data_IF_230154222666
#
_entry.id   IF_230154222666
#
_cell.length_a   1.000
_cell.length_b   1.000
_cell.length_c   1.000
_cell.angle_alpha   90.00
_cell.angle_beta   90.00
_cell.angle_gamma   90.00
#
_symmetry.space_group_name_H-M   'P 1'
#
loop_
_entity.id
_entity.type
_entity.pdbx_description
1 polymer ?
#
# COMPACT_ATOMS: atom_id res chain seq x y z
N UNK A 1 -32.91 -70.56 -91.68
CA UNK A 1 -32.47 -69.90 -90.91
C UNK A 1 -31.76 -70.21 -89.44
N UNK A 2 -30.59 -70.39 -88.98
CA UNK A 2 -30.20 -71.28 -87.64
C UNK A 2 -30.37 -70.61 -86.57
N UNK A 3 -30.91 -70.79 -85.51
CA UNK A 3 -31.78 -70.52 -84.02
C UNK A 3 -30.44 -70.89 -83.47
N UNK A 4 -29.26 -71.17 -83.94
CA UNK A 4 -27.70 -70.88 -82.90
C UNK A 4 -26.64 -69.65 -83.58
N UNK A 5 -27.37 -69.26 -84.36
CA UNK A 5 -26.70 -67.90 -84.19
C UNK A 5 -27.50 -66.36 -83.74
N UNK A 6 -28.77 -66.76 -83.28
CA UNK A 6 -29.12 -65.56 -82.47
C UNK A 6 -28.89 -65.79 -81.16
N UNK A 7 -29.04 -66.71 -79.96
CA UNK A 7 -28.52 -67.34 -79.11
C UNK A 7 -27.06 -66.76 -78.81
N UNK A 8 -26.39 -66.72 -79.22
CA UNK A 8 -24.93 -66.57 -79.79
C UNK A 8 -24.52 -64.86 -79.84
N UNK A 9 -25.42 -64.06 -80.57
CA UNK A 9 -24.89 -62.80 -80.40
C UNK A 9 -26.19 -62.34 -79.01
N UNK A 10 -27.48 -62.26 -79.01
CA UNK A 10 -27.51 -62.17 -77.64
C UNK A 10 -27.24 -62.14 -75.93
N UNK A 11 -26.00 -63.64 -76.29
CA UNK A 11 -25.45 -63.82 -75.24
C UNK A 11 -24.24 -62.86 -74.81
N UNK A 12 -23.52 -62.58 -76.21
CA UNK A 12 -22.44 -61.79 -76.27
C UNK A 12 -22.77 -60.36 -75.96
N UNK A 13 -24.12 -59.62 -76.72
CA UNK A 13 -24.45 -58.35 -76.41
C UNK A 13 -24.88 -58.10 -74.76
N UNK A 14 -25.31 -59.05 -74.22
CA UNK A 14 -25.87 -59.50 -72.79
C UNK A 14 -24.52 -59.23 -71.92
N UNK A 15 -23.54 -60.33 -72.23
CA UNK A 15 -22.33 -60.12 -71.50
C UNK A 15 -21.44 -59.00 -71.79
N UNK A 16 -21.49 -58.03 -72.96
CA UNK A 16 -21.22 -57.14 -73.03
C UNK A 16 -21.59 -55.67 -71.80
N UNK A 17 -22.84 -55.64 -71.95
CA UNK A 17 -23.56 -54.57 -71.15
C UNK A 17 -23.20 -54.90 -69.77
N UNK A 18 -23.54 -56.46 -69.46
CA UNK A 18 -22.92 -56.13 -68.10
C UNK A 18 -21.70 -56.32 -67.69
N UNK A 19 -20.61 -56.43 -68.74
CA UNK A 19 -19.62 -55.81 -68.20
C UNK A 19 -19.49 -54.15 -68.29
N UNK A 20 -19.90 -53.59 -68.92
CA UNK A 20 -19.70 -52.23 -69.43
C UNK A 20 -20.46 -51.88 -67.56
N UNK A 21 -21.41 -52.19 -67.26
CA UNK A 21 -21.98 -51.71 -66.03
C UNK A 21 -21.20 -52.29 -65.29
N UNK A 22 -20.52 -53.10 -64.96
CA UNK A 22 -19.25 -53.17 -64.23
C UNK A 22 -17.99 -52.75 -64.21
N UNK A 23 -17.95 -51.85 -65.05
CA UNK A 23 -16.32 -51.28 -65.27
C UNK A 23 -17.51 -49.48 -64.76
N UNK A 24 -18.69 -49.40 -65.20
CA UNK A 24 -19.18 -47.95 -64.47
C UNK A 24 -19.31 -48.17 -63.12
N UNK A 25 -19.59 -49.27 -62.46
CA UNK A 25 -19.74 -49.22 -61.14
C UNK A 25 -18.59 -49.55 -60.43
N UNK A 26 -17.67 -49.97 -60.84
CA UNK A 26 -16.10 -50.05 -60.69
C UNK A 26 -15.45 -48.55 -60.54
N UNK A 27 -15.77 -48.08 -61.38
CA UNK A 27 -15.50 -46.57 -62.03
C UNK A 27 -16.19 -45.39 -61.18
N UNK A 28 -17.39 -45.76 -60.66
CA UNK A 28 -17.73 -45.25 -59.61
C UNK A 28 -17.73 -45.37 -58.19
N UNK A 29 -16.55 -46.41 -57.82
CA UNK A 29 -15.81 -46.67 -56.34
C UNK A 29 -14.63 -46.17 -56.22
N UNK A 30 -13.66 -46.05 -57.68
CA UNK A 30 -12.45 -45.25 -57.97
C UNK A 30 -12.73 -43.87 -57.99
N UNK A 31 -13.78 -43.65 -57.61
CA UNK A 31 -14.14 -41.51 -57.64
C UNK A 31 -13.35 -40.85 -56.28
N UNK A 32 -12.22 -40.72 -56.30
CA UNK A 32 -11.70 -40.41 -55.14
C UNK A 32 -12.62 -39.63 -54.03
N UNK A 33 -13.28 -39.74 -53.18
CA UNK A 33 -14.03 -39.21 -51.86
C UNK A 33 -12.98 -38.13 -52.14
N UNK A 34 -13.43 -36.78 -52.54
CA UNK A 34 -12.84 -35.62 -52.18
C UNK A 34 -13.21 -35.74 -50.51
N UNK A 35 -11.90 -36.19 -49.71
CA UNK A 35 -12.10 -35.70 -48.29
C UNK A 35 -11.74 -34.48 -48.05
N UNK A 36 -13.11 -33.84 -47.90
CA UNK A 36 -13.40 -32.30 -47.56
C UNK A 36 -12.25 -32.22 -46.39
N UNK A 37 -11.44 -32.23 -46.33
CA UNK A 37 -10.37 -32.11 -45.01
C UNK A 37 -11.40 -30.82 -44.22
N UNK A 38 -11.93 -31.16 -43.35
CA UNK A 38 -13.03 -30.22 -42.43
C UNK A 38 -12.33 -28.87 -41.86
N UNK A 39 -12.11 -28.07 -42.62
CA UNK A 39 -11.27 -27.11 -42.30
C UNK A 39 -11.85 -26.58 -40.96
N UNK A 40 -10.12 -26.53 -39.95
CA UNK A 40 -10.53 -26.34 -39.06
C UNK A 40 -10.93 -25.25 -38.25
N UNK A 41 -11.92 -25.26 -37.30
CA UNK A 41 -13.17 -23.88 -37.61
C UNK A 41 -11.67 -23.21 -36.13
N UNK A 42 -11.67 -21.73 -36.55
CA UNK A 42 -10.65 -21.13 -35.76
C UNK A 42 -11.87 -20.50 -34.77
N UNK A 43 -10.72 -20.80 -33.91
CA UNK A 43 -11.51 -20.76 -32.54
C UNK A 43 -10.46 -19.94 -31.25
N UNK A 44 -11.34 -19.73 -29.92
CA UNK A 44 -10.36 -18.83 -29.09
C UNK A 44 -9.66 -19.66 -28.45
N UNK A 45 -7.79 -19.64 -28.49
CA UNK A 45 -6.98 -20.44 -27.40
C UNK A 45 -7.75 -20.63 -26.08
N UNK A 46 -7.83 -19.42 -25.55
CA UNK A 46 -8.91 -19.31 -23.88
C UNK A 46 -10.14 -18.42 -23.99
N UNK A 47 -10.75 -19.06 -23.10
CA UNK A 47 -11.92 -18.43 -23.00
C UNK A 47 -12.16 -16.75 -22.18
N UNK A 48 -11.64 -16.59 -21.40
CA UNK A 48 -11.20 -15.50 -20.47
C UNK A 48 -9.36 -15.36 -19.86
N UNK A 49 -9.45 -14.62 -19.49
CA UNK A 49 -8.24 -14.24 -18.30
C UNK A 49 -8.95 -13.10 -17.27
N UNK A 50 -7.58 -12.91 -16.42
CA UNK A 50 -8.23 -11.74 -15.40
C UNK A 50 -6.53 -10.64 -15.57
N UNK A 51 -7.12 -9.27 -15.24
CA UNK A 51 -5.85 -8.35 -15.38
C UNK A 51 -6.34 -7.73 -14.63
N UNK A 52 -5.29 -6.18 -14.30
CA UNK A 52 -5.52 -5.24 -13.44
C UNK A 52 -5.63 -4.46 -14.23
N UNK A 53 -5.79 -3.05 -13.52
CA UNK A 53 -6.30 -1.63 -14.18
C UNK A 53 -4.71 -1.23 -14.86
N UNK A 54 -4.79 -0.71 -16.37
CA UNK A 54 -3.47 -0.29 -16.55
C UNK A 54 -2.93 -2.00 -17.58
N UNK A 55 -3.48 -2.88 -17.27
CA UNK A 55 -2.90 -4.03 -17.25
C UNK A 55 -3.52 -4.18 -18.93
N UNK A 56 -2.37 -5.33 -19.40
CA UNK A 56 -2.71 -6.03 -20.79
C UNK A 56 -2.49 -7.50 -21.35
N UNK A 57 -3.71 -7.62 -22.09
CA UNK A 57 -3.78 -9.12 -22.49
C UNK A 57 -3.65 -9.11 -24.06
N UNK A 58 -3.38 -10.24 -24.44
CA UNK A 58 -3.57 -10.38 -26.09
C UNK A 58 -4.44 -11.20 -26.34
N UNK A 59 -5.34 -11.42 -26.86
CA UNK A 59 -6.54 -12.55 -27.49
C UNK A 59 -5.92 -13.11 -28.59
N UNK A 60 -5.69 -15.06 -28.11
CA UNK A 60 -4.58 -15.34 -29.03
C UNK A 60 -5.93 -16.67 -29.75
N UNK A 61 -6.15 -16.54 -30.69
CA UNK A 61 -6.90 -17.23 -31.66
C UNK A 61 -6.41 -18.59 -32.08
N UNK A 62 -6.77 -19.93 -32.29
CA UNK A 62 -5.96 -21.36 -33.22
C UNK A 62 -7.09 -21.71 -34.62
N UNK A 63 -6.44 -21.87 -35.70
CA UNK A 63 -6.91 -21.98 -36.43
C UNK A 63 -7.39 -21.19 -37.52
N UNK A 64 -6.46 -20.01 -37.35
CA UNK A 64 -6.42 -18.72 -37.96
C UNK A 64 -6.74 -18.96 -39.21
N UNK A 65 -7.02 -18.29 -40.42
CA UNK A 65 -7.38 -18.60 -41.81
C UNK A 65 -6.58 -17.70 -42.18
N UNK A 66 -5.87 -18.29 -43.35
CA UNK A 66 -5.42 -16.98 -44.15
C UNK A 66 -6.04 -16.16 -44.89
N UNK A 67 -5.32 -14.53 -45.09
CA UNK A 67 -6.94 -13.97 -45.89
C UNK A 67 -8.06 -13.43 -44.83
N UNK A 68 -8.29 -14.25 -44.02
CA UNK A 68 -9.44 -13.44 -42.84
C UNK A 68 -8.91 -12.02 -42.19
N UNK A 69 -9.47 -11.19 -42.44
CA UNK A 69 -9.70 -9.48 -41.36
C UNK A 69 -10.78 -10.20 -40.05
N UNK A 70 -9.80 -9.99 -38.88
CA UNK A 70 -10.17 -10.04 -36.93
C UNK A 70 -10.86 -8.86 -36.78
N UNK A 71 -12.29 -9.26 -36.00
CA UNK A 71 -12.81 -8.02 -35.71
C UNK A 71 -13.14 -8.19 -34.08
N UNK A 72 -12.34 -7.34 -33.02
CA UNK A 72 -12.50 -7.43 -31.88
C UNK A 72 -13.55 -5.72 -31.13
N UNK A 73 -14.65 -6.62 -30.30
CA UNK A 73 -15.65 -5.08 -29.72
C UNK A 73 -16.06 -5.73 -28.49
N UNK A 74 -15.38 -4.60 -27.59
CA UNK A 74 -15.98 -4.73 -26.06
C UNK A 74 -17.35 -4.12 -25.76
N UNK A 75 -18.06 -4.74 -25.12
CA UNK A 75 -19.66 -4.21 -24.69
C UNK A 75 -19.15 -3.14 -23.67
N UNK A 76 -18.09 -3.17 -23.10
CA UNK A 76 -17.92 -2.53 -22.01
C UNK A 76 -16.36 -1.45 -22.25
N UNK A 77 -16.29 -0.25 -22.63
CA UNK A 77 -14.94 0.01 -22.94
C UNK A 77 -14.33 0.83 -21.85
N UNK A 78 -15.15 1.00 -20.69
CA UNK A 78 -15.07 1.74 -19.81
C UNK A 78 -14.22 0.55 -18.94
N UNK A 79 -14.78 -0.41 -18.70
CA UNK A 79 -13.80 -1.77 -18.05
C UNK A 79 -12.53 -1.77 -19.11
N UNK A 80 -12.99 -2.37 -20.20
CA UNK A 80 -12.05 -3.07 -20.74
C UNK A 80 -11.62 -2.37 -22.49
N UNK A 81 -10.87 -2.05 -23.26
CA UNK A 81 -10.86 -1.44 -24.50
C UNK A 81 -9.86 -2.66 -25.04
N UNK A 82 -10.58 -3.01 -25.95
CA UNK A 82 -9.62 -3.68 -27.12
C UNK A 82 -9.28 -3.19 -28.45
N UNK A 83 -7.87 -2.79 -28.81
CA UNK A 83 -7.47 -2.83 -30.46
C UNK A 83 -7.89 -3.69 -30.87
N UNK A 84 -7.85 -3.25 -32.54
CA UNK A 84 -7.82 -4.02 -33.82
C UNK A 84 -7.10 -5.09 -33.57
N UNK A 85 -5.81 -5.45 -33.02
CA UNK A 85 -5.03 -6.56 -32.98
C UNK A 85 -5.13 -7.34 -32.49
N UNK A 86 -6.36 -7.23 -31.19
CA UNK A 86 -7.02 -8.02 -30.39
C UNK A 86 -6.19 -8.03 -28.65
N UNK A 87 -5.63 -6.82 -28.76
CA UNK A 87 -4.71 -6.46 -27.53
C UNK A 87 -5.75 -5.49 -26.34
N UNK A 88 -6.33 -6.28 -25.13
CA UNK A 88 -6.62 -5.90 -24.55
C UNK A 88 -6.24 -5.23 -23.23
N UNK A 89 -6.66 -3.63 -23.09
CA UNK A 89 -6.15 -2.70 -21.60
C UNK A 89 -7.45 -2.62 -21.15
N UNK A 90 -6.83 -3.11 -19.50
CA UNK A 90 -8.28 -3.08 -18.59
C UNK A 90 -7.67 -1.60 -17.98
N UNK A 91 -9.11 -0.58 -17.59
CA UNK A 91 -9.65 0.74 -17.91
C UNK A 91 -10.57 0.68 -16.53
N UNK A 92 -11.15 -0.09 -15.96
CA UNK A 92 -11.91 -0.06 -14.89
C UNK A 92 -12.38 -1.34 -14.15
N UNK A 93 -12.29 -1.50 -13.07
CA UNK A 93 -13.07 -2.51 -12.16
C UNK A 93 -14.03 -2.89 -12.94
N UNK A 94 -13.82 -4.39 -13.09
CA UNK A 94 -15.40 -4.94 -13.89
C UNK A 94 -15.34 -6.56 -14.27
N UNK A 95 -16.47 -6.77 -15.20
CA UNK A 95 -16.28 -7.51 -16.07
C UNK A 95 -16.69 -7.19 -17.49
N UNK A 96 -16.02 -7.36 -18.60
CA UNK A 96 -16.26 -6.78 -19.80
C UNK A 96 -16.16 -8.57 -20.47
N UNK A 97 -17.26 -8.40 -21.95
CA UNK A 97 -16.91 -9.18 -22.98
C UNK A 97 -16.57 -8.49 -24.57
N UNK A 98 -15.82 -9.17 -24.85
CA UNK A 98 -15.15 -8.90 -26.08
C UNK A 98 -15.59 -9.83 -27.07
N UNK A 99 -16.53 -9.89 -27.86
CA UNK A 99 -16.46 -10.40 -29.16
C UNK A 99 -15.66 -9.80 -30.22
N UNK A 100 -15.34 -11.76 -30.61
CA UNK A 100 -14.31 -11.80 -31.49
C UNK A 100 -15.05 -12.29 -32.77
N UNK A 101 -14.93 -11.45 -34.46
CA UNK A 101 -15.53 -12.09 -35.18
C UNK A 101 -14.94 -12.12 -36.90
N UNK A 102 -14.73 -12.79 -37.65
CA UNK A 102 -14.01 -12.64 -38.78
C UNK A 102 -14.50 -12.41 -39.91
N UNK A 103 -13.85 -11.90 -40.92
CA UNK A 103 -14.81 -11.28 -42.29
C UNK A 103 -13.48 -12.43 -43.48
N UNK A 104 -14.59 -13.17 -44.23
CA UNK A 104 -13.64 -13.62 -44.84
C UNK A 104 -14.32 -14.01 -46.35
N UNK A 105 -13.98 -14.31 -47.39
CA UNK A 105 -14.77 -14.08 -48.90
C UNK A 105 -16.27 -13.71 -48.80
N UNK A 106 -16.04 -12.39 -48.11
CA UNK A 106 -17.41 -10.76 -47.93
C UNK A 106 -18.09 -11.48 -46.61
N UNK A 107 -18.17 -12.69 -46.12
CA UNK A 107 -19.10 -12.83 -44.89
C UNK A 107 -18.36 -12.95 -43.64
N UNK A 108 -19.34 -12.87 -42.16
CA UNK A 108 -19.27 -12.32 -41.33
C UNK A 108 -18.97 -13.71 -41.07
N UNK A 109 -18.39 -14.08 -39.60
CA UNK A 109 -17.76 -15.24 -39.24
C UNK A 109 -17.87 -15.33 -37.56
N UNK A 110 -19.10 -15.49 -36.75
CA UNK A 110 -18.58 -15.25 -35.06
C UNK A 110 -17.00 -16.52 -34.79
N UNK A 111 -16.13 -16.20 -34.07
CA UNK A 111 -15.26 -17.08 -33.19
C UNK A 111 -15.83 -17.44 -31.67
N UNK A 112 -16.31 -16.34 -31.23
CA UNK A 112 -17.01 -16.75 -29.83
C UNK A 112 -16.52 -15.11 -29.12
N UNK A 113 -17.16 -15.20 -27.64
CA UNK A 113 -16.87 -14.59 -26.53
C UNK A 113 -15.62 -14.47 -25.54
N UNK A 114 -14.96 -13.80 -25.70
CA UNK A 114 -13.78 -13.76 -24.38
C UNK A 114 -14.00 -12.96 -23.23
N UNK A 115 -14.08 -13.46 -22.00
CA UNK A 115 -14.52 -12.94 -21.14
C UNK A 115 -13.53 -12.18 -20.35
N UNK A 116 -12.85 -11.02 -19.79
CA UNK A 116 -11.95 -10.45 -19.51
C UNK A 116 -12.71 -9.98 -18.37
N UNK A 117 -11.83 -10.51 -16.94
CA UNK A 117 -12.00 -9.49 -15.28
C UNK A 117 -10.87 -8.77 -15.27
N UNK A 118 -11.17 -7.23 -14.67
CA UNK A 118 -10.28 -6.29 -14.68
C UNK A 118 -10.29 -6.05 -13.19
N UNK A 119 -8.98 -6.08 -12.21
CA UNK A 119 -8.87 -6.06 -11.27
C UNK A 119 -8.55 -4.63 -10.66
N UNK A 120 -8.58 -4.20 -9.49
CA UNK A 120 -8.32 -2.80 -9.28
C UNK A 120 -8.00 -2.72 -7.42
N UNK A 121 -6.62 -2.36 -7.39
CA UNK A 121 -6.33 -2.49 -6.29
C UNK A 121 -6.75 -1.31 -4.93
N UNK A 122 -7.48 -1.72 -4.00
CA UNK A 122 -8.13 -0.27 -3.01
C UNK A 122 -7.90 -0.42 -1.75
N UNK A 123 -7.94 0.91 -0.91
CA UNK A 123 -7.93 0.71 0.27
C UNK A 123 -8.64 0.15 1.21
N UNK A 124 -8.37 -0.95 1.70
CA UNK A 124 -9.00 -1.24 2.69
C UNK A 124 -9.80 -0.37 3.60
N UNK A 125 -10.96 -0.25 3.76
CA UNK A 125 -12.01 0.75 4.87
C UNK A 125 -11.66 0.65 6.06
N UNK A 126 -10.91 0.00 6.63
CA UNK A 126 -10.33 -0.06 8.07
C UNK A 126 -9.67 1.06 8.33
N UNK A 127 -8.30 1.16 7.34
CA UNK A 127 -7.61 1.69 7.44
C UNK A 127 -7.23 3.36 7.20
N UNK A 128 -8.47 4.09 7.02
CA UNK A 128 -8.87 5.40 6.93
C UNK A 128 -7.75 6.00 7.50
N UNK A 129 -8.43 5.70 9.03
CA UNK A 129 -7.47 6.42 9.97
C UNK A 129 -6.77 5.21 10.75
N UNK A 130 -5.43 5.59 11.16
CA UNK A 130 -4.73 4.03 12.04
C UNK A 130 -3.64 5.17 12.77
N UNK A 131 -3.43 4.63 14.24
CA UNK A 131 -2.39 5.02 15.48
C UNK A 131 -1.28 3.95 14.54
N UNK A 132 -0.06 4.45 15.19
CA UNK A 132 1.34 3.66 15.17
C UNK A 132 2.59 4.48 16.39
N UNK A 133 3.42 3.74 16.24
CA UNK A 133 4.16 4.35 17.26
C UNK A 133 5.70 5.21 16.62
N UNK A 134 6.21 5.94 16.74
CA UNK A 134 7.75 5.64 16.11
C UNK A 134 8.70 5.22 15.95
N UNK A 135 9.39 4.91 15.07
CA UNK A 135 10.17 3.41 14.69
C UNK A 135 8.88 2.28 14.28
N UNK A 136 7.76 2.27 13.93
CA UNK A 136 6.81 1.57 13.21
C UNK A 136 6.99 2.11 11.74
N UNK A 137 7.58 0.42 11.27
CA UNK A 137 7.22 0.49 9.73
C UNK A 137 6.36 -0.26 8.74
N UNK A 138 5.52 0.51 7.98
CA UNK A 138 4.59 0.35 6.83
C UNK A 138 4.70 0.02 5.87
N UNK A 139 4.21 -1.02 5.02
CA UNK A 139 4.22 -1.44 3.58
C UNK A 139 2.74 -1.00 2.93
N UNK A 140 2.91 -0.88 1.80
CA UNK A 140 1.55 0.11 0.78
C UNK A 140 0.62 -1.46 0.49
N UNK A 141 1.34 -2.32 0.58
CA UNK A 141 0.03 -3.19 0.00
C UNK A 141 -0.53 -3.93 0.98
N UNK A 142 -0.21 -3.51 2.80
CA UNK A 142 -0.49 -4.01 3.73
C UNK A 142 -1.77 -3.68 3.75
N UNK A 143 -2.30 -2.71 3.24
CA UNK A 143 -3.39 -1.90 3.41
C UNK A 143 -4.38 -1.73 2.07
N UNK A 144 -3.97 -2.56 1.37
CA UNK A 144 -4.70 -2.36 0.32
C UNK A 144 -5.20 -3.93 -0.04
N UNK A 145 -6.66 -3.96 -0.85
CA UNK A 145 -7.00 -4.95 -1.13
C UNK A 145 -7.01 -5.56 -2.43
N UNK A 146 -6.95 -6.63 -3.77
CA UNK A 146 -6.52 -6.90 -4.94
C UNK A 146 -5.51 -6.25 -5.29
N UNK A 147 -4.34 -6.06 -4.49
CA UNK A 147 -2.50 -6.04 -4.56
C UNK A 147 -2.80 -6.88 -5.61
N UNK A 148 -1.87 -5.66 -7.07
CA UNK A 148 -1.18 -6.52 -8.44
C UNK A 148 0.35 -6.40 -7.99
N UNK A 149 0.68 -7.96 -7.38
CA UNK A 149 2.32 -8.31 -7.76
C UNK A 149 3.49 -7.74 -8.42
N UNK A 150 2.49 -7.55 -9.94
CA UNK A 150 3.71 -6.50 -11.21
C UNK A 150 3.72 -4.88 -10.79
N UNK A 151 3.13 -3.91 -9.68
CA UNK A 151 3.12 -2.92 -9.52
C UNK A 151 3.63 -2.47 -8.53
N UNK A 152 4.31 -1.70 -8.41
CA UNK A 152 5.01 -0.52 -7.35
C UNK A 152 3.74 -0.02 -6.14
N UNK A 153 4.20 -0.03 -5.09
CA UNK A 153 2.89 0.88 -4.11
C UNK A 153 4.41 1.76 -3.43
N UNK A 154 3.47 3.15 -3.43
CA UNK A 154 4.56 4.10 -3.05
C UNK A 154 3.37 5.11 -1.91
N UNK A 155 4.34 5.41 -0.44
CA UNK A 155 3.58 6.18 0.29
C UNK A 155 4.00 7.65 0.04
N UNK A 156 3.41 8.72 -0.13
CA UNK A 156 3.55 10.30 -0.13
C UNK A 156 2.69 10.58 1.30
N UNK A 157 3.40 11.62 1.63
CA UNK A 157 2.98 12.13 2.91
C UNK A 157 3.27 13.69 3.21
N UNK A 158 1.65 14.55 3.90
CA UNK A 158 2.03 15.69 4.23
C UNK A 158 3.19 16.06 5.21
N UNK A 159 3.57 15.31 5.98
CA UNK A 159 4.83 15.82 6.92
C UNK A 159 5.82 14.82 7.09
N UNK A 160 7.19 15.28 6.10
CA UNK A 160 7.80 14.19 6.52
C UNK A 160 8.89 14.64 8.12
N UNK A 161 8.50 15.15 8.66
CA UNK A 161 8.82 15.62 10.26
C UNK A 161 8.33 14.63 10.55
N UNK A 162 6.80 13.76 10.40
CA UNK A 162 6.34 13.08 11.50
C UNK A 162 6.80 11.52 10.66
N UNK A 163 6.67 11.45 9.42
CA UNK A 163 6.72 10.20 9.08
C UNK A 163 7.79 10.35 7.47
N UNK A 164 8.42 9.61 6.79
CA UNK A 164 9.49 9.57 5.76
C UNK A 164 8.86 8.03 4.99
N UNK A 165 8.75 8.27 3.91
CA UNK A 165 8.43 7.82 2.64
C UNK A 165 9.82 7.39 1.99
N UNK A 166 10.36 5.75 1.94
CA UNK A 166 11.23 5.86 1.55
C UNK A 166 11.31 5.06 -0.17
N UNK A 167 12.63 4.65 -0.35
CA UNK A 167 12.13 4.25 -1.91
C UNK A 167 11.95 2.77 -2.36
N UNK A 168 11.82 2.03 -0.87
CA UNK A 168 10.91 0.37 -1.72
C UNK A 168 9.68 1.12 -1.10
N UNK A 169 9.19 2.29 -0.43
CA UNK A 169 7.86 2.49 -1.24
C UNK A 169 7.41 2.31 0.60
N UNK A 170 7.75 1.87 1.89
CA UNK A 170 7.59 2.21 2.90
C UNK A 170 7.81 3.01 3.58
N UNK A 171 6.80 3.58 4.51
CA UNK A 171 6.99 4.55 5.33
C UNK A 171 7.58 4.13 6.55
N UNK A 172 8.25 5.01 7.42
CA UNK A 172 9.06 5.14 8.44
C UNK A 172 8.47 6.01 9.23
N UNK A 173 7.56 5.91 10.49
CA UNK A 173 7.49 7.06 11.64
C UNK A 173 8.26 7.24 12.52
N UNK A 174 8.86 8.62 12.45
CA UNK A 174 9.89 9.57 13.11
C UNK A 174 9.75 9.92 14.20
N UNK A 175 8.48 10.87 13.86
CA UNK A 175 8.02 11.28 15.73
C UNK A 175 6.33 11.65 15.87
N UNK A 176 6.14 11.87 16.77
CA UNK A 176 4.90 12.00 17.30
C UNK A 176 4.02 13.07 16.94
N UNK A 177 3.01 13.24 16.29
CA UNK A 177 2.42 13.90 15.62
C UNK A 177 1.09 13.24 14.70
N UNK A 178 0.91 13.90 13.62
CA UNK A 178 0.03 13.89 12.49
C UNK A 178 0.01 14.02 11.21
N UNK A 179 -0.06 13.17 10.40
CA UNK A 179 0.41 13.15 9.13
C UNK A 179 -0.81 12.20 8.19
N UNK A 180 -0.71 13.09 6.85
CA UNK A 180 -1.95 12.37 5.59
C UNK A 180 -0.90 12.12 4.76
N UNK A 181 -1.30 10.63 4.65
CA UNK A 181 -0.79 9.97 3.82
C UNK A 181 -1.62 8.93 2.42
N UNK A 182 -1.14 9.50 0.95
CA UNK A 182 -1.60 8.82 0.21
C UNK A 182 -0.95 7.75 -0.30
N UNK A 183 -1.59 6.75 -1.32
CA UNK A 183 -0.83 5.34 -1.28
C UNK A 183 -0.92 5.54 -3.37
N UNK A 184 -0.07 5.10 -3.86
CA UNK A 184 0.05 5.40 -5.03
C UNK A 184 0.48 4.16 -5.64
N UNK A 185 -0.24 3.58 -6.80
CA UNK A 185 0.30 2.73 -7.43
C UNK A 185 0.71 3.06 -8.68
N UNK A 186 2.53 2.59 -9.44
CA UNK A 186 3.03 2.46 -10.22
C UNK A 186 2.47 0.99 -11.08
N UNK A 187 2.35 1.12 -12.52
CA UNK A 187 1.98 -0.06 -13.01
C UNK A 187 2.00 0.45 -14.68
N UNK A 188 3.02 -0.28 -15.79
CA UNK A 188 2.73 -0.42 -16.46
C UNK A 188 3.27 1.10 -17.44
N UNK A 189 4.62 2.17 -16.49
CA UNK A 189 4.58 3.66 -16.37
C UNK A 189 3.62 4.98 -16.55
N UNK A 190 2.21 3.62 -15.41
CA UNK A 190 1.18 4.71 -15.37
C UNK A 190 1.13 4.90 -13.74
N UNK A 191 0.98 6.25 -12.95
CA UNK A 191 0.71 6.35 -11.97
C UNK A 191 -0.52 6.21 -11.67
N UNK A 192 -1.12 5.97 -10.39
CA UNK A 192 -2.15 6.52 -9.91
C UNK A 192 -2.53 6.44 -8.31
N UNK A 193 -3.29 7.36 -7.71
CA UNK A 193 -3.70 7.47 -6.23
C UNK A 193 -4.50 6.18 -5.85
N UNK A 194 -4.67 5.73 -4.98
CA UNK A 194 -5.43 4.78 -4.67
C UNK A 194 -6.00 5.06 -3.49
N UNK A 195 -5.79 6.14 -2.59
CA UNK A 195 -6.50 6.40 -1.73
C UNK A 195 -6.02 7.26 -0.80
N UNK A 196 -6.25 7.97 0.65
CA UNK A 196 -5.65 8.44 1.13
C UNK A 196 -6.09 7.97 2.73
N UNK A 197 -5.13 8.30 3.98
CA UNK A 197 -5.30 7.39 4.53
C UNK A 197 -4.97 8.87 5.94
N UNK A 198 -5.59 8.79 7.35
CA UNK A 198 -4.73 9.94 8.10
C UNK A 198 -3.88 8.72 8.89
N UNK A 199 -2.61 9.56 9.66
CA UNK A 199 -1.80 8.18 10.18
C UNK A 199 -1.64 9.43 11.43
N UNK A 200 -1.93 8.75 12.76
CA UNK A 200 -1.27 9.47 14.33
C UNK A 200 -0.21 8.60 14.65
N UNK A 201 0.52 9.16 14.65
CA UNK A 201 2.35 9.03 14.95
C UNK A 201 1.95 9.04 17.15
N UNK A 202 2.33 8.06 17.64
CA UNK A 202 2.06 8.34 19.09
C UNK A 202 3.57 7.85 19.66
N UNK A 203 4.45 8.64 20.88
CA UNK A 203 5.51 8.12 21.28
C UNK A 203 6.15 9.15 21.77
N UNK A 204 6.98 9.10 22.54
CA UNK A 204 7.28 10.23 23.45
C UNK A 204 8.33 11.46 22.78
N UNK A 205 8.12 12.54 23.12
CA UNK A 205 8.56 13.53 22.39
C UNK A 205 8.62 14.58 23.53
N UNK A 206 9.46 15.50 23.44
CA UNK A 206 9.97 16.57 24.16
C UNK A 206 8.53 17.46 24.08
N UNK A 207 8.43 18.30 25.67
CA UNK A 207 7.03 19.07 25.85
C UNK A 207 7.87 20.66 25.41
N UNK A 208 9.30 20.73 25.25
CA UNK A 208 9.03 22.15 25.03
C UNK A 208 10.83 21.94 24.26
N UNK A 209 11.32 23.05 23.71
CA UNK A 209 12.66 23.28 22.92
C UNK A 209 13.54 23.94 24.64
N UNK A 210 13.00 24.88 25.42
CA UNK A 210 13.84 24.81 26.37
C UNK A 210 12.65 24.72 28.03
N UNK A 211 13.70 25.17 28.64
CA UNK A 211 13.34 24.85 30.55
C UNK A 211 14.18 25.46 31.39
N UNK A 212 13.47 26.29 32.29
CA UNK A 212 14.02 26.98 33.69
C UNK A 212 14.13 25.68 34.46
N UNK A 213 15.36 25.83 35.05
CA UNK A 213 15.90 25.18 36.88
C UNK A 213 16.26 26.09 37.63
N UNK A 214 15.25 26.25 38.61
CA UNK A 214 16.06 26.94 39.79
C UNK A 214 16.98 25.98 40.52
N UNK A 215 18.23 26.21 41.16
CA UNK A 215 19.75 26.03 42.22
C UNK A 215 18.64 24.70 42.87
N UNK A 216 19.13 23.52 43.65
CA UNK A 216 18.61 22.68 44.35
C UNK A 216 17.20 22.08 43.98
N UNK A 217 16.49 22.23 42.34
CA UNK A 217 15.27 21.42 42.31
C UNK A 217 15.42 20.72 41.43
N UNK A 218 14.54 20.49 41.23
CA UNK A 218 14.75 18.74 40.02
C UNK A 218 14.24 18.96 38.55
N UNK A 219 13.97 18.85 37.69
CA UNK A 219 13.07 18.64 36.67
C UNK A 219 13.08 17.37 35.80
N UNK A 220 11.68 16.25 36.19
CA UNK A 220 11.78 15.09 36.41
C UNK A 220 11.69 14.75 34.49
N UNK A 221 11.70 13.67 34.62
CA UNK A 221 11.27 13.12 33.00
C UNK A 221 10.45 13.19 32.27
N UNK A 222 8.91 13.24 33.32
CA UNK A 222 7.57 13.72 33.10
C UNK A 222 7.36 15.31 32.96
N UNK A 223 8.07 15.71 33.37
CA UNK A 223 7.86 17.55 32.74
C UNK A 223 8.51 17.80 31.81
N UNK A 224 9.47 17.00 31.45
CA UNK A 224 10.07 17.09 29.91
C UNK A 224 9.81 16.20 28.63
N UNK A 225 9.05 15.95 28.85
CA UNK A 225 8.64 14.28 27.90
C UNK A 225 6.86 14.05 27.94
N UNK A 226 6.84 14.36 26.55
CA UNK A 226 5.24 13.76 26.99
C UNK A 226 5.02 12.17 26.05
N UNK A 227 3.90 11.94 26.30
CA UNK A 227 3.97 10.06 25.62
C UNK A 227 4.68 8.96 26.25
N UNK A 228 5.16 9.17 27.73
CA UNK A 228 6.66 8.84 28.14
C UNK A 228 6.11 6.98 28.04
N UNK A 229 7.11 6.41 27.44
CA UNK A 229 6.65 4.95 27.42
C UNK A 229 7.51 4.60 28.95
N UNK A 230 6.55 3.86 29.83
CA UNK A 230 6.96 3.53 30.98
C UNK A 230 8.15 2.30 30.78
N UNK A 231 8.25 1.51 30.15
CA UNK A 231 9.10 0.34 29.65
C UNK A 231 10.34 0.56 29.05
N UNK A 232 11.08 1.77 28.56
CA UNK A 232 11.87 2.47 27.77
C UNK A 232 12.61 2.98 29.12
N UNK A 233 14.03 3.44 29.09
CA UNK A 233 14.85 4.16 29.64
C UNK A 233 15.00 5.14 29.20
N UNK A 234 15.41 6.51 30.04
CA UNK A 234 15.73 7.63 29.22
C UNK A 234 17.11 8.06 29.74
N UNK A 235 17.92 8.57 28.66
CA UNK A 235 19.24 8.69 28.85
C UNK A 235 19.57 10.12 28.84
N UNK A 236 20.09 11.38 29.62
CA UNK A 236 20.69 12.45 29.01
C UNK A 236 22.11 12.42 28.83
N UNK A 237 22.64 13.60 27.65
CA UNK A 237 23.72 14.28 27.67
C UNK A 237 23.87 15.49 27.55
N UNK A 238 24.44 16.33 28.21
CA UNK A 238 25.04 17.81 28.49
C UNK A 238 26.47 18.07 27.85
N UNK A 239 26.03 19.25 27.06
CA UNK A 239 27.09 19.91 26.57
C UNK A 239 28.02 20.66 27.69
N UNK A 240 27.51 20.81 28.99
CA UNK A 240 27.82 21.20 30.45
C UNK A 240 27.74 20.34 31.09
N UNK A 241 28.43 19.11 31.52
CA UNK A 241 27.83 18.14 32.38
C UNK A 241 28.47 18.55 33.52
N UNK A 242 29.23 19.65 34.30
CA UNK A 242 29.79 19.48 35.17
C UNK A 242 28.51 20.53 35.90
N UNK A 243 27.35 21.05 35.32
CA UNK A 243 26.21 22.22 35.62
C UNK A 243 25.34 20.82 36.15
N UNK A 244 24.91 19.78 35.84
CA UNK A 244 23.88 18.92 36.22
C UNK A 244 24.05 17.53 36.74
N UNK A 245 23.75 17.02 37.44
CA UNK A 245 23.64 15.32 37.66
C UNK A 245 22.23 14.82 37.01
N UNK A 246 22.85 14.23 36.28
CA UNK A 246 22.01 13.45 35.18
C UNK A 246 21.65 11.96 35.67
N UNK A 247 20.76 11.76 36.09
CA UNK A 247 20.37 10.16 37.08
C UNK A 247 20.14 9.16 35.83
N UNK A 248 20.02 8.17 36.30
CA UNK A 248 19.27 6.68 35.50
C UNK A 248 17.46 6.76 35.65
N UNK A 249 16.95 7.54 36.65
CA UNK A 249 15.70 7.58 36.62
C UNK A 249 15.26 8.80 35.75
N UNK A 250 15.85 9.42 35.08
CA UNK A 250 15.26 10.10 33.60
C UNK A 250 15.18 11.98 34.90
N UNK A 251 16.07 12.03 35.99
CA UNK A 251 15.69 13.32 36.54
C UNK A 251 17.16 14.34 36.44
N UNK A 252 16.95 15.52 36.15
CA UNK A 252 18.29 16.65 35.96
C UNK A 252 18.01 17.15 37.35
N UNK A 253 19.13 17.38 37.78
CA UNK A 253 19.32 18.09 39.38
C UNK A 253 20.34 19.14 38.90
N UNK A 254 20.67 20.32 39.69
CA UNK A 254 21.80 21.13 39.54
C UNK A 254 22.97 20.81 40.67
N UNK A 255 24.41 21.08 40.23
CA UNK A 255 25.24 20.42 40.84
C UNK A 255 25.85 21.91 41.78
N UNK A 256 25.61 22.79 40.85
CA UNK A 256 26.75 24.17 41.23
C UNK A 256 26.02 25.07 41.57
N UNK A 257 26.07 26.10 42.53
CA UNK A 257 25.00 27.49 42.41
C UNK A 257 25.45 28.59 41.86
N UNK A 258 24.43 29.83 41.55
CA UNK A 258 24.80 31.21 42.39
C UNK A 258 25.42 31.83 40.32
N UNK A 259 25.10 31.38 39.88
CA UNK A 259 25.61 31.80 38.21
C UNK A 259 24.31 31.08 37.31
N UNK A 260 23.48 32.27 36.55
CA UNK A 260 22.52 32.08 35.68
C UNK A 260 23.29 31.55 34.35
N UNK A 261 23.52 30.16 34.12
CA UNK A 261 23.81 29.53 32.48
C UNK A 261 22.97 28.67 32.37
N UNK A 262 23.80 28.27 30.97
CA UNK A 262 22.48 27.48 29.89
C UNK A 262 23.34 26.38 29.03
N UNK A 263 22.60 25.10 29.51
CA UNK A 263 23.48 24.42 28.61
C UNK A 263 22.15 23.95 27.57
N UNK A 264 22.44 23.27 26.53
CA UNK A 264 21.45 21.92 25.78
C UNK A 264 21.53 20.87 25.98
N UNK A 265 20.94 19.78 26.40
CA UNK A 265 20.38 18.87 27.10
C UNK A 265 19.99 18.11 26.09
N UNK A 266 20.30 16.62 25.32
CA UNK A 266 20.05 15.43 24.44
C UNK A 266 19.90 14.54 25.15
N UNK A 267 18.57 14.25 24.75
CA UNK A 267 17.91 13.01 25.49
C UNK A 267 17.59 12.11 24.36
N UNK A 268 17.72 10.87 25.01
CA UNK A 268 18.00 10.17 24.05
C UNK A 268 17.04 8.37 24.92
N UNK A 269 16.37 7.95 23.99
CA UNK A 269 15.04 7.15 24.80
C UNK A 269 15.95 5.64 23.99
N UNK A 270 15.44 4.67 25.28
CA UNK A 270 16.10 3.43 24.78
C UNK A 270 14.99 2.50 24.71
N UNK A 271 14.29 1.85 24.35
CA UNK A 271 13.22 0.50 23.88
C UNK A 271 13.81 -0.53 24.79
N UNK A 272 13.03 -1.28 25.00
CA UNK A 272 13.14 -2.45 25.95
C UNK A 272 13.92 -3.47 25.00
N UNK A 273 13.97 -3.49 23.56
CA UNK A 273 14.47 -4.24 23.00
C UNK A 273 15.66 -3.58 22.36
N UNK A 274 16.22 -2.66 22.72
CA UNK A 274 17.56 -1.88 22.54
C UNK A 274 18.11 -0.98 21.28
N UNK A 275 16.45 -0.46 21.04
CA UNK A 275 16.78 0.65 20.01
C UNK A 275 16.59 1.86 20.85
N UNK A 276 17.58 2.84 20.03
CA UNK A 276 18.24 3.94 21.21
C UNK A 276 17.41 5.08 19.85
N UNK A 277 16.40 5.85 20.43
CA UNK A 277 16.37 7.13 20.01
C UNK A 277 16.29 8.50 20.26
N UNK A 278 17.71 9.34 19.33
CA UNK A 278 17.27 10.69 20.42
C UNK A 278 16.04 11.44 20.11
N UNK A 279 15.23 11.93 21.74
CA UNK A 279 14.19 12.61 21.04
C UNK A 279 13.99 13.98 21.04
N UNK A 280 15.47 14.89 20.98
CA UNK A 280 16.04 16.06 20.87
C UNK A 280 16.77 16.45 21.40
N UNK A 281 16.82 17.78 21.07
CA UNK A 281 17.98 18.35 22.31
C UNK A 281 16.85 19.78 22.62
N UNK A 282 17.09 19.82 23.70
CA UNK A 282 16.59 20.89 24.71
C UNK A 282 17.66 22.08 24.99
N UNK A 283 17.18 23.20 25.55
CA UNK A 283 17.89 23.91 26.19
C UNK A 283 17.10 24.08 27.96
N UNK A 284 18.34 23.87 28.87
CA UNK A 284 18.02 24.08 30.27
C UNK A 284 18.70 25.93 31.01
N UNK A 285 18.22 26.42 31.06
CA UNK A 285 18.32 27.90 31.91
C UNK A 285 18.26 27.47 33.45
N UNK A 286 19.60 27.35 33.85
CA UNK A 286 19.69 27.75 35.50
C UNK A 286 19.14 29.30 36.01
N UNK A 287 18.17 29.28 37.03
CA UNK A 287 17.65 30.53 37.62
C UNK A 287 18.36 30.57 38.60
N UNK A 288 18.40 31.61 39.69
CA UNK A 288 18.37 31.79 40.82
C UNK A 288 17.13 32.06 41.74
N UNK A 289 16.44 32.09 40.89
CA UNK A 289 14.99 32.58 41.46
C UNK A 289 14.73 31.18 41.59
N UNK A 290 13.53 31.30 42.88
CA UNK A 290 13.08 30.32 43.17
C UNK A 290 11.66 30.10 42.11
N UNK A 291 11.66 28.87 41.85
CA UNK A 291 10.69 28.31 40.75
C UNK A 291 9.64 27.78 41.73
N UNK A 292 8.30 28.66 41.67
CA UNK A 292 6.90 28.60 42.01
C UNK A 292 6.30 27.95 40.95
N UNK A 293 5.80 26.51 41.19
CA UNK A 293 5.20 26.49 40.32
C UNK A 293 3.74 26.69 40.45
N UNK A 294 2.52 26.99 39.19
CA UNK A 294 1.53 27.73 39.41
C UNK A 294 0.61 26.48 40.63
N UNK A 295 0.86 25.89 40.51
CA UNK A 295 -0.01 25.15 41.26
C UNK A 295 0.28 25.24 42.76
N UNK A 296 1.40 25.68 43.17
CA UNK A 296 1.96 25.98 44.86
C UNK A 296 1.46 27.61 45.06
N UNK A 297 1.06 27.94 44.17
CA UNK A 297 -0.09 29.51 44.75
C UNK A 297 -1.32 29.86 45.50
N UNK A 298 -1.71 28.68 46.09
CA UNK A 298 -2.64 28.86 47.15
C UNK A 298 -1.93 27.33 48.49
N UNK A 299 -1.78 27.79 49.42
CA UNK A 299 -1.43 26.42 50.67
C UNK A 299 -2.54 26.96 51.59
N UNK A 300 -3.85 25.68 51.68
CA UNK A 300 -4.74 25.65 52.20
C UNK A 300 -3.85 24.85 53.85
N UNK A 301 -4.01 25.25 54.59
CA UNK A 301 -3.79 24.51 56.16
C UNK A 301 -5.44 24.60 56.79
N UNK A 302 -4.82 23.54 57.76
CA UNK A 302 -5.66 23.69 58.67
C UNK A 302 -5.17 24.20 60.30
N UNK A 303 -6.53 24.37 61.04
CA UNK A 303 -6.12 25.22 62.18
C UNK A 303 -5.25 25.17 63.24
N UNK A 304 -4.45 25.48 63.11
CA UNK A 304 -2.97 25.00 64.30
C UNK A 304 -2.00 24.27 63.76
N UNK A 305 -2.27 24.58 62.36
CA UNK A 305 -0.95 23.79 61.52
C UNK A 305 0.17 24.99 61.49
N UNK A 306 1.51 24.20 61.66
CA UNK A 306 2.59 25.11 61.65
C UNK A 306 3.37 24.75 60.13
N UNK A 307 3.46 25.70 59.15
CA UNK A 307 3.89 25.81 58.33
C UNK A 307 5.76 26.11 58.56
N UNK A 308 6.67 25.53 58.18
CA UNK A 308 8.23 25.62 57.82
C UNK A 308 8.64 26.45 56.74
N UNK A 309 9.39 27.80 57.18
CA UNK A 309 10.04 28.51 55.63
C UNK A 309 11.14 27.18 54.78
N UNK A 310 11.83 26.82 55.46
CA UNK A 310 12.53 25.54 55.15
C UNK A 310 11.42 24.58 53.62
N UNK A 311 10.47 24.12 54.46
CA UNK A 311 9.45 23.65 53.78
C UNK A 311 8.85 24.41 51.90
N UNK A 312 8.79 25.41 51.84
CA UNK A 312 9.06 26.43 50.91
C UNK A 312 10.14 27.22 50.31
N UNK A 313 11.21 26.80 49.80
CA UNK A 313 12.43 27.48 49.64
C UNK A 313 11.75 28.78 49.04
N UNK A 314 12.52 29.86 49.33
CA UNK A 314 12.55 31.41 48.63
C UNK A 314 10.93 31.81 48.81
N UNK A 315 10.04 31.43 49.98
CA UNK A 315 9.09 32.45 50.05
C UNK A 315 9.23 32.77 51.66
N UNK A 316 9.34 34.37 51.34
CA UNK A 316 9.29 34.86 53.09
C UNK A 316 7.89 35.33 53.67
N UNK A 317 7.71 34.75 54.60
CA UNK A 317 6.59 35.04 55.52
C UNK A 317 6.36 35.74 56.19
N UNK A 318 5.72 37.17 55.58
CA UNK A 318 5.60 38.09 56.67
C UNK A 318 4.64 38.19 57.09
N UNK A 319 4.51 37.89 58.14
CA UNK A 319 3.57 38.02 59.28
C UNK A 319 3.06 39.31 59.27
N UNK A 320 1.87 39.70 58.71
CA UNK A 320 1.38 41.29 58.62
C UNK A 320 0.84 41.42 60.11
N UNK A 321 1.25 41.00 61.58
CA UNK A 321 0.23 41.00 62.92
C UNK A 321 1.31 40.61 63.61
N UNK A 322 2.71 40.45 63.49
CA UNK A 322 3.83 40.85 64.36
C UNK A 322 4.06 42.14 65.17
N UNK A 323 2.94 42.62 66.02
CA UNK A 323 2.66 43.78 66.73
C UNK A 323 1.14 44.01 67.21
N UNK A 324 0.51 42.70 67.58
CA UNK A 324 -0.91 42.69 68.62
C UNK A 324 -0.38 41.90 69.34
N UNK A 325 0.53 42.42 70.58
CA UNK A 325 0.24 41.77 71.56
C UNK A 325 -0.81 41.53 72.75
#
# INVERSE_FOLDING_TARGET
>A
MNMTTAKRTTNTIFKIAVLSILIIAAAALYLPSESSAATKKTTLKTKSATIYVNGKYTISLKNKLKNATYFYTSNKTSIAKVSAKGAITGCGKGTAKISVRYKYKKEFKSVGTFKVTVKKASLKSSYKKFTATVGDVFQPSDYLNSVNKSAEYLFTNTSSKVASAVTSGAITCLKAGYTNLSIHEVYNKKSRTIGHMELTVMGASLRADSFKLAYLKQLPIDDIVENIDNTATYSFTSDHPELFELNDSGVISTTTGNTVQTSNITLTETTPDGIKRVLGTFKVELTNEPFISASDQSITVGLGSTIQASDYEGISITNPRAGAS
#
